data_IF_103738221792
#
_entry.id   IF_103738221792
#
_cell.length_a   1.000
_cell.length_b   1.000
_cell.length_c   1.000
_cell.angle_alpha   90.00
_cell.angle_beta   90.00
_cell.angle_gamma   90.00
#
_symmetry.space_group_name_H-M   'P 1'
#
loop_
_entity.id
_entity.type
_entity.pdbx_description
1 polymer ?
#
# COMPACT_ATOMS: atom_id res chain seq x y z
N UNK A 1 7.44 -15.65 -2.95
CA UNK A 1 6.04 -15.22 -2.14
C UNK A 1 6.89 -14.70 -0.79
N UNK A 2 6.36 -12.96 -0.67
CA UNK A 2 6.76 -12.19 0.61
C UNK A 2 5.89 -13.42 1.43
N UNK A 3 6.12 -13.55 2.77
CA UNK A 3 6.18 -13.77 3.96
C UNK A 3 4.58 -13.25 4.79
N UNK A 4 3.32 -13.97 4.87
CA UNK A 4 2.13 -13.50 5.61
C UNK A 4 2.94 -12.88 6.47
N UNK A 5 3.74 -12.83 7.98
CA UNK A 5 4.27 -12.37 8.77
C UNK A 5 5.14 -10.68 8.32
N UNK A 6 5.71 -10.99 7.29
CA UNK A 6 6.00 -9.74 6.62
C UNK A 6 5.10 -8.70 6.07
N UNK A 7 3.96 -8.86 5.82
CA UNK A 7 2.95 -8.39 5.52
C UNK A 7 1.78 -7.61 6.68
N UNK A 8 1.98 -8.71 7.14
CA UNK A 8 1.25 -8.32 8.51
C UNK A 8 1.88 -6.89 9.37
N UNK A 9 3.42 -7.38 9.13
CA UNK A 9 4.15 -5.53 9.94
C UNK A 9 4.43 -4.26 8.49
N UNK A 10 4.08 -4.44 7.70
CA UNK A 10 4.00 -3.99 6.80
C UNK A 10 2.90 -3.01 6.83
N UNK A 11 3.61 -1.40 6.43
CA UNK A 11 2.48 -0.23 6.52
C UNK A 11 2.78 0.64 5.61
N UNK A 12 1.89 1.71 5.16
CA UNK A 12 2.04 2.63 4.20
C UNK A 12 3.07 3.51 5.13
N UNK A 13 3.68 4.16 4.03
CA UNK A 13 4.66 5.07 4.45
C UNK A 13 3.35 6.55 4.91
N UNK A 14 2.89 6.97 3.61
CA UNK A 14 1.77 7.95 4.30
C UNK A 14 0.95 7.60 5.44
N UNK A 15 0.80 6.97 5.90
CA UNK A 15 -0.36 6.78 6.56
C UNK A 15 0.28 6.97 7.94
N UNK A 16 1.52 6.51 8.18
CA UNK A 16 2.64 6.48 9.12
C UNK A 16 3.66 7.07 9.43
N UNK A 17 3.47 8.08 9.05
CA UNK A 17 4.45 9.51 8.48
C UNK A 17 3.28 10.79 9.08
N UNK A 18 1.73 10.48 8.66
CA UNK A 18 1.06 11.77 8.81
C UNK A 18 0.21 11.33 10.64
N UNK A 19 1.07 12.37 11.41
CA UNK A 19 0.70 12.33 12.83
C UNK A 19 -1.18 12.01 12.90
N UNK A 20 -1.80 13.21 11.85
CA UNK A 20 -3.45 12.95 12.11
C UNK A 20 -3.81 11.78 11.54
N UNK A 21 -3.38 10.89 10.61
CA UNK A 21 -3.68 9.48 10.66
C UNK A 21 -3.37 8.01 11.59
N UNK A 22 -2.24 8.60 12.15
CA UNK A 22 -1.90 8.17 13.35
C UNK A 22 -2.59 7.90 15.01
N UNK A 23 -3.07 8.83 15.17
CA UNK A 23 -3.93 9.17 16.16
C UNK A 23 -5.83 9.02 15.82
N UNK A 24 -6.07 8.63 14.60
CA UNK A 24 -7.30 8.43 13.76
C UNK A 24 -7.23 6.85 13.92
N UNK A 25 -6.37 5.91 14.00
CA UNK A 25 -6.40 4.36 13.72
C UNK A 25 -5.85 4.17 14.67
N UNK A 26 -6.27 2.47 15.73
CA UNK A 26 -5.21 1.76 16.25
C UNK A 26 -4.44 1.44 15.52
N UNK A 27 -4.58 1.01 14.26
CA UNK A 27 -3.37 0.33 13.31
C UNK A 27 -3.25 0.73 11.69
N UNK A 28 -3.02 2.24 11.90
CA UNK A 28 -2.63 2.68 10.85
C UNK A 28 -1.90 2.12 9.53
N UNK A 29 -2.28 2.15 8.63
CA UNK A 29 -2.10 2.08 7.23
C UNK A 29 -1.42 0.98 7.44
N UNK A 30 -2.46 -0.08 6.85
CA UNK A 30 -2.43 -1.83 6.30
C UNK A 30 -2.27 -1.63 5.32
N UNK A 31 -1.51 -2.62 4.80
CA UNK A 31 -1.48 -3.06 3.38
C UNK A 31 -1.92 -4.50 3.03
N UNK A 32 -3.07 -4.89 2.10
CA UNK A 32 -3.17 -5.85 1.50
C UNK A 32 -2.28 -6.11 0.03
N UNK A 33 -1.87 -7.31 -0.03
CA UNK A 33 -1.18 -7.55 -1.22
C UNK A 33 -2.32 -8.06 -2.24
N UNK A 34 -2.28 -7.63 -3.38
CA UNK A 34 -3.21 -7.47 -4.94
C UNK A 34 -2.62 -8.11 -5.47
N UNK A 35 -3.15 -9.42 -6.49
CA UNK A 35 -2.38 -9.99 -7.42
C UNK A 35 -1.21 -9.85 -7.68
N UNK A 36 -0.59 -10.54 -6.58
CA UNK A 36 0.93 -11.36 -5.87
C UNK A 36 1.42 -10.20 -6.45
N UNK A 37 1.49 -8.43 -6.66
CA UNK A 37 2.28 -7.37 -7.95
C UNK A 37 1.82 -6.19 -7.03
N UNK A 38 0.74 -5.75 -5.78
CA UNK A 38 0.24 -4.97 -5.56
C UNK A 38 0.01 -4.66 -4.01
N UNK A 39 0.95 -3.65 -3.29
CA UNK A 39 0.48 -3.35 -1.74
C UNK A 39 -0.75 -2.76 -1.86
N UNK A 40 -2.02 -2.96 -1.72
CA UNK A 40 -3.22 -1.59 -1.02
C UNK A 40 -3.52 -0.82 0.26
N UNK A 41 -3.23 0.47 0.27
CA UNK A 41 -3.73 0.53 1.82
C UNK A 41 -5.33 0.60 1.72
N UNK A 42 -5.65 0.40 3.14
CA UNK A 42 -7.00 -0.16 3.84
C UNK A 42 -7.40 1.19 4.75
N UNK A 43 -5.85 1.75 4.85
CA UNK A 43 -6.81 3.22 5.73
C UNK A 43 -7.89 3.88 4.87
N UNK A 44 -8.81 4.80 5.55
CA UNK A 44 -9.47 5.62 4.87
C UNK A 44 -9.16 6.36 4.50
N UNK A 45 -9.53 6.92 3.16
CA UNK A 45 -9.08 7.69 2.03
C UNK A 45 -7.83 8.27 1.93
N UNK A 46 -6.64 6.85 1.56
CA UNK A 46 -5.93 6.79 1.43
C UNK A 46 -6.03 6.49 0.11
N UNK A 47 -6.24 4.99 0.24
CA UNK A 47 -6.34 4.59 -1.47
C UNK A 47 -5.01 4.19 -2.36
N UNK A 48 -4.05 4.93 -1.66
CA UNK A 48 -2.65 4.31 -2.59
C UNK A 48 -2.00 2.70 -2.86
N UNK A 49 -1.88 2.84 -3.67
CA UNK A 49 -1.23 1.13 -4.69
C UNK A 49 0.18 1.20 -4.97
N UNK A 50 0.61 0.52 -3.86
CA UNK A 50 2.52 0.43 -4.30
C UNK A 50 2.43 -0.68 -5.31
N UNK A 51 3.04 -0.34 -6.35
CA UNK A 51 3.54 -1.55 -7.00
C UNK A 51 4.87 -2.40 -6.32
N UNK A 52 5.07 -3.66 -6.39
CA UNK A 52 6.49 -4.70 -6.42
C UNK A 52 6.58 -4.76 -7.85
N UNK A 53 8.16 -4.32 -8.04
CA UNK A 53 8.71 -5.07 -9.03
C UNK A 53 9.75 -5.52 -9.03
N UNK A 54 10.33 -6.76 -9.34
CA UNK A 54 11.91 -7.23 -9.58
C UNK A 54 11.68 -8.07 -7.61
N UNK A 55 10.30 -7.96 -7.41
CA UNK A 55 10.14 -8.83 -5.97
C UNK A 55 10.34 -7.51 -5.15
N UNK A 56 10.42 -6.52 -5.43
CA UNK A 56 11.05 -5.19 -4.59
C UNK A 56 9.66 -4.02 -4.75
N UNK A 57 9.11 -4.25 -2.87
CA UNK A 57 7.99 -3.34 -2.80
C UNK A 57 8.29 -1.89 -3.05
N UNK A 58 7.68 -1.13 -4.39
CA UNK A 58 8.23 0.22 -4.35
C UNK A 58 6.83 1.16 -3.25
N UNK A 59 7.69 1.37 -2.53
CA UNK A 59 6.98 2.17 -0.86
C UNK A 59 7.22 3.49 -1.19
N UNK A 60 7.05 4.24 -2.62
CA UNK A 60 7.90 5.58 -2.46
C UNK A 60 5.87 6.13 -2.68
N UNK A 61 5.47 6.99 -2.10
CA UNK A 61 4.92 7.86 -1.68
C UNK A 61 3.93 8.15 -3.02
N UNK A 62 4.88 8.71 -4.13
CA UNK A 62 4.37 9.39 -5.26
C UNK A 62 4.13 8.10 -6.02
N UNK A 63 4.65 7.11 -6.14
CA UNK A 63 4.80 6.00 -7.02
C UNK A 63 3.10 5.61 -6.51
N UNK A 64 2.44 5.53 -5.22
CA UNK A 64 1.24 5.11 -4.54
C UNK A 64 0.44 6.31 -4.84
N UNK A 65 0.53 7.31 -5.24
CA UNK A 65 -0.09 8.01 -5.40
C UNK A 65 -1.04 7.96 -7.15
N UNK A 66 0.25 7.87 -7.83
CA UNK A 66 -0.15 7.54 -9.40
C UNK A 66 -1.34 6.81 -9.82
N UNK A 67 -1.63 5.56 -8.31
CA UNK A 67 -3.12 4.65 -8.89
C UNK A 67 -3.57 4.83 -7.75
N UNK A 68 -3.87 6.06 -7.12
CA UNK A 68 -4.92 6.34 -5.93
C UNK A 68 -6.15 6.31 -6.60
N UNK A 69 -6.46 6.79 -7.76
CA UNK A 69 -8.03 6.84 -8.34
C UNK A 69 -7.96 5.43 -9.35
N UNK A 70 -6.99 4.53 -9.71
CA UNK A 70 -7.23 3.11 -10.59
C UNK A 70 -8.07 2.41 -9.48
N UNK A 71 -8.85 1.81 -9.73
CA UNK A 71 -9.53 0.74 -8.82
C UNK A 71 -8.78 -0.67 -9.19
N UNK A 72 -8.78 -1.26 -8.13
CA UNK A 72 -8.07 -2.81 -7.40
C UNK A 72 -8.37 -3.47 -8.81
N UNK A 73 -9.35 -3.67 -9.54
CA UNK A 73 -10.09 -4.25 -10.52
C UNK A 73 -9.32 -4.34 -11.88
N UNK A 74 -8.97 -2.90 -12.04
CA UNK A 74 -8.24 -2.78 -13.16
C UNK A 74 -6.70 -2.51 -13.14
N UNK A 75 -6.26 -2.39 -11.99
CA UNK A 75 -4.87 -2.51 -11.54
C UNK A 75 -4.00 -3.61 -12.44
N UNK A 76 -3.26 -3.28 -13.68
CA UNK A 76 -2.43 -3.82 -14.74
C UNK A 76 -1.30 -4.86 -13.95
N UNK A 77 -0.05 -5.22 -14.05
CA UNK A 77 1.44 -5.62 -13.92
C UNK A 77 1.99 -4.63 -14.35
N UNK A 78 2.14 -4.24 -12.89
CA UNK A 78 3.90 -2.92 -12.88
C UNK A 78 4.65 -3.31 -13.85
N UNK A 79 4.78 -2.14 -14.53
CA UNK A 79 6.24 -2.21 -15.72
C UNK A 79 7.41 -2.03 -14.93
#
# INVERSE_FOLDING_TARGET
MVSEELLEILRCPACVTDPERRAEEADPGRLVLVKDTWLVCQSEGCDRKYPIKDDIPIMLIEEGDKYRSVPVEELGVPE
#
